data_IF_181615789959
#
_entry.id   IF_181615789959
#
_cell.length_a   1.000
_cell.length_b   1.000
_cell.length_c   1.000
_cell.angle_alpha   90.00
_cell.angle_beta   90.00
_cell.angle_gamma   90.00
#
_symmetry.space_group_name_H-M   'P 1'
#
loop_
_entity.id
_entity.type
_entity.pdbx_description
1 polymer ?
#
# COMPACT_ATOMS: atom_id res chain seq x y z
N UNK A 1 -38.49 10.25 -2.52
CA UNK A 1 -37.14 9.48 -2.61
C UNK A 1 -37.05 8.32 -3.47
N UNK A 2 -36.40 8.06 -4.69
CA UNK A 2 -36.85 7.10 -5.83
C UNK A 2 -36.11 5.85 -5.05
N UNK A 3 -36.03 5.39 -3.81
CA UNK A 3 -35.33 4.20 -3.36
C UNK A 3 -33.70 3.86 -3.55
N UNK A 4 -33.44 4.83 -3.74
CA UNK A 4 -31.71 5.09 -4.22
C UNK A 4 -31.16 4.97 -2.54
N UNK A 5 -30.05 3.90 -2.46
CA UNK A 5 -29.38 3.67 -0.87
C UNK A 5 -28.17 4.55 -1.02
N UNK A 6 -27.87 5.49 -0.15
CA UNK A 6 -26.44 6.50 -0.61
C UNK A 6 -25.22 5.56 -0.21
N UNK A 7 -24.08 5.87 -0.18
CA UNK A 7 -23.15 5.58 -0.05
C UNK A 7 -22.25 6.87 0.83
N UNK A 8 -21.23 6.32 1.40
CA UNK A 8 -20.32 7.63 2.29
C UNK A 8 -19.12 7.56 1.75
N UNK A 9 -19.13 9.10 1.71
CA UNK A 9 -17.70 9.67 1.49
C UNK A 9 -17.06 10.55 2.40
N UNK A 10 -15.68 9.95 2.65
CA UNK A 10 -15.10 11.12 3.40
C UNK A 10 -15.01 12.65 2.36
N UNK A 11 -15.43 13.87 2.67
CA UNK A 11 -15.27 14.93 2.58
C UNK A 11 -13.72 15.13 3.23
N UNK A 12 -12.59 15.35 2.00
CA UNK A 12 -11.33 15.80 2.03
C UNK A 12 -11.34 17.41 2.08
N UNK A 13 -10.67 17.37 3.08
CA UNK A 13 -10.45 19.00 3.72
C UNK A 13 -9.41 19.94 2.07
N UNK A 14 -9.98 20.31 1.68
CA UNK A 14 -8.96 21.40 0.22
C UNK A 14 -7.49 22.01 0.73
N UNK A 15 -6.83 21.04 1.48
CA UNK A 15 -4.75 21.78 1.86
C UNK A 15 -4.25 20.65 1.51
N UNK A 16 -3.16 21.12 0.94
CA UNK A 16 -1.82 20.49 0.89
C UNK A 16 -1.71 19.62 1.89
N UNK A 17 -1.42 18.31 1.74
CA UNK A 17 -1.12 16.86 2.68
C UNK A 17 0.40 16.91 2.74
N UNK A 18 1.77 16.96 3.35
CA UNK A 18 2.78 16.49 3.61
C UNK A 18 3.04 15.38 4.20
N UNK A 19 4.15 14.22 3.94
CA UNK A 19 5.13 13.98 4.93
C UNK A 19 6.20 13.37 4.44
N UNK A 20 6.95 12.94 5.11
CA UNK A 20 8.58 12.12 4.35
C UNK A 20 8.32 10.71 4.45
N UNK A 21 8.11 10.45 3.64
CA UNK A 21 8.63 9.01 3.00
C UNK A 21 9.99 8.31 3.72
N UNK A 22 9.87 7.35 3.89
CA UNK A 22 10.86 6.16 4.52
C UNK A 22 11.64 5.76 3.42
N UNK A 23 10.96 5.71 1.89
CA UNK A 23 11.96 5.35 0.60
C UNK A 23 11.62 6.70 -0.16
N UNK A 24 10.74 7.26 -0.41
CA UNK A 24 10.51 7.85 -1.15
C UNK A 24 11.44 9.53 -1.16
N UNK A 25 11.61 10.08 0.46
CA UNK A 25 11.72 11.32 1.16
C UNK A 25 10.93 12.15 0.93
N UNK A 26 10.57 13.72 0.33
CA UNK A 26 9.48 14.49 0.78
C UNK A 26 8.62 14.11 -0.32
N UNK A 27 7.33 13.93 -0.07
CA UNK A 27 6.17 14.03 -0.47
C UNK A 27 4.76 15.35 -0.11
N UNK A 28 4.05 15.61 -1.22
CA UNK A 28 3.39 16.39 -1.14
C UNK A 28 1.74 16.27 -2.34
N UNK A 29 0.67 16.14 -1.70
CA UNK A 29 -0.40 16.46 -2.22
C UNK A 29 -1.19 17.22 -2.19
N UNK A 30 -1.51 17.92 -3.18
CA UNK A 30 -2.91 19.33 -3.02
C UNK A 30 -4.64 18.21 -2.85
N UNK A 31 -5.20 18.42 -1.89
CA UNK A 31 -6.35 17.33 -1.65
C UNK A 31 -7.51 17.70 -2.96
N UNK A 32 -7.58 18.88 -3.30
CA UNK A 32 -8.29 18.74 -4.94
C UNK A 32 -7.78 17.72 -6.04
N UNK A 33 -6.55 17.86 -6.05
CA UNK A 33 -6.03 16.79 -7.06
C UNK A 33 -7.20 15.39 -7.00
N UNK A 34 -7.27 15.07 -5.84
CA UNK A 34 -8.20 13.72 -5.66
C UNK A 34 -9.76 13.72 -4.81
N UNK A 35 -10.38 12.87 -5.12
CA UNK A 35 -11.70 13.01 -5.20
C UNK A 35 -11.94 12.61 -3.72
N UNK A 36 -13.06 13.11 -3.12
CA UNK A 36 -13.39 12.73 -1.83
C UNK A 36 -13.69 10.56 -1.65
N UNK A 37 -12.86 10.07 -1.19
CA UNK A 37 -13.14 8.60 -0.97
C UNK A 37 -14.34 8.15 -0.45
N UNK A 38 -14.77 7.03 -1.33
CA UNK A 38 -16.16 6.52 -0.67
C UNK A 38 -15.55 5.54 0.61
N UNK A 39 -16.25 5.41 1.58
CA UNK A 39 -16.26 4.83 2.82
C UNK A 39 -16.89 3.71 3.15
N UNK A 40 -18.33 3.50 2.89
CA UNK A 40 -18.56 2.29 2.69
C UNK A 40 -19.64 2.45 1.56
N UNK A 41 -19.89 1.52 0.92
CA UNK A 41 -21.13 1.36 0.01
C UNK A 41 -22.27 1.48 0.29
N UNK A 42 -23.21 1.59 -0.75
CA UNK A 42 -24.49 1.31 -0.43
C UNK A 42 -25.12 -0.12 0.24
N UNK A 43 -24.64 -1.22 -0.10
CA UNK A 43 -24.81 -2.65 0.38
C UNK A 43 -24.10 -2.74 1.86
N UNK A 44 -23.45 -1.82 2.58
CA UNK A 44 -22.99 -1.69 4.02
C UNK A 44 -21.29 -2.13 4.03
N UNK A 45 -20.59 -2.70 2.90
CA UNK A 45 -19.57 -3.32 2.93
C UNK A 45 -18.52 -1.46 3.36
N UNK A 46 -17.69 -1.74 3.78
CA UNK A 46 -16.62 -0.88 4.24
C UNK A 46 -15.87 -0.89 3.06
N UNK A 47 -14.97 -0.17 2.65
CA UNK A 47 -14.25 0.02 1.77
C UNK A 47 -12.37 0.06 2.34
N UNK A 48 -11.59 -0.45 1.62
CA UNK A 48 -10.26 -0.05 2.10
C UNK A 48 -9.61 0.67 2.76
N UNK A 49 -10.15 2.06 2.18
CA UNK A 49 -9.40 3.27 2.57
C UNK A 49 -9.73 3.47 4.15
N UNK A 50 -11.46 3.02 4.68
CA UNK A 50 -11.38 3.23 6.06
C UNK A 50 -10.88 2.08 6.98
N UNK A 51 -11.50 0.58 5.88
CA UNK A 51 -10.84 -0.36 7.08
C UNK A 51 -9.84 -0.45 7.78
N UNK A 52 -8.67 -0.25 6.64
CA UNK A 52 -7.01 -0.16 6.64
C UNK A 52 -7.00 0.92 8.17
N UNK A 53 -7.32 2.32 7.86
CA UNK A 53 -7.08 3.34 8.90
C UNK A 53 -7.58 2.54 9.98
N UNK A 54 -8.96 2.19 9.88
CA UNK A 54 -9.18 1.92 11.48
C UNK A 54 -8.53 0.72 12.04
N UNK A 55 -8.24 -0.53 10.80
CA UNK A 55 -7.51 -1.49 11.37
C UNK A 55 -6.17 -0.94 12.20
N UNK A 56 -5.68 -0.58 11.54
CA UNK A 56 -4.02 0.49 12.02
C UNK A 56 -4.04 1.41 12.95
N UNK A 57 -5.25 1.72 13.49
CA UNK A 57 -5.68 2.49 14.87
C UNK A 57 -5.82 1.58 15.69
N UNK A 58 -6.93 1.01 15.59
CA UNK A 58 -6.82 -0.62 16.48
C UNK A 58 -6.12 -1.55 17.01
N UNK A 59 -4.86 -2.05 16.20
CA UNK A 59 -4.07 -2.50 16.57
C UNK A 59 -2.34 -1.64 16.68
N UNK A 60 -2.34 -0.46 16.91
CA UNK A 60 -1.78 0.61 17.02
C UNK A 60 -0.16 0.60 16.31
N UNK A 61 -0.16 0.22 14.47
CA UNK A 61 0.93 0.32 13.62
C UNK A 61 1.46 1.76 13.94
N UNK A 62 2.36 1.64 14.07
CA UNK A 62 3.30 2.85 13.66
C UNK A 62 4.25 3.02 12.89
N UNK A 63 4.45 2.05 11.52
CA UNK A 63 4.84 1.88 10.58
C UNK A 63 4.12 1.30 9.35
N UNK A 64 3.79 2.02 8.12
CA UNK A 64 2.94 1.68 7.17
C UNK A 64 4.14 1.63 5.99
N UNK A 65 4.42 -0.18 5.97
CA UNK A 65 5.64 -0.24 4.33
C UNK A 65 4.61 -1.19 3.99
N UNK A 66 4.36 -0.45 2.02
CA UNK A 66 3.70 -1.02 1.45
C UNK A 66 4.10 -0.39 0.12
N UNK A 67 3.77 -1.32 -0.88
CA UNK A 67 4.30 -0.46 -2.38
C UNK A 67 3.48 0.87 -3.25
N UNK A 68 4.60 1.31 -3.55
CA UNK A 68 4.11 2.76 -4.16
C UNK A 68 2.69 2.90 -5.14
N UNK A 69 2.17 1.96 -5.14
CA UNK A 69 0.71 2.29 -6.01
C UNK A 69 -0.22 2.99 -4.88
N UNK A 70 0.09 2.90 -3.27
CA UNK A 70 -0.69 3.37 -2.33
C UNK A 70 -0.15 4.70 -2.29
N UNK A 71 0.94 5.28 -2.34
CA UNK A 71 1.22 6.79 -2.18
C UNK A 71 0.26 7.87 -2.33
N UNK A 72 -1.27 7.92 -3.08
CA UNK A 72 -1.94 8.41 -3.38
C UNK A 72 -2.96 8.24 -2.20
N UNK A 73 -2.89 6.69 -1.98
CA UNK A 73 -4.26 6.31 -0.60
C UNK A 73 -3.71 7.00 0.25
N UNK A 74 -2.36 7.23 0.81
CA UNK A 74 -1.58 8.09 1.94
C UNK A 74 -1.82 9.34 2.33
N UNK A 75 -1.88 10.23 1.26
CA UNK A 75 -2.46 11.70 1.38
C UNK A 75 -4.17 11.56 1.60
N UNK A 76 -4.38 10.97 1.41
CA UNK A 76 -6.17 10.23 2.40
C UNK A 76 -6.14 9.81 2.93
N UNK A 77 -5.43 9.20 3.61
CA UNK A 77 -5.47 8.35 4.74
C UNK A 77 -4.83 8.99 5.72
N UNK A 78 -3.81 9.80 5.38
CA UNK A 78 -3.50 11.13 6.70
C UNK A 78 -4.38 11.85 7.05
N UNK A 79 -5.35 12.53 5.97
CA UNK A 79 -6.83 13.42 7.03
C UNK A 79 -7.88 12.03 7.51
N UNK A 80 -7.68 10.96 7.22
CA UNK A 80 -8.93 9.95 7.76
C UNK A 80 -8.31 9.43 9.15
N UNK A 81 -6.68 9.07 9.69
CA UNK A 81 -6.41 8.96 10.67
C UNK A 81 -6.28 10.69 11.28
N UNK A 82 -6.00 12.02 11.40
CA UNK A 82 -6.47 13.03 12.01
C UNK A 82 -7.75 12.96 12.45
N UNK A 83 -8.83 13.19 10.88
CA UNK A 83 -10.50 12.92 11.50
C UNK A 83 -10.59 11.76 12.88
N UNK A 84 -10.11 10.79 12.58
CA UNK A 84 -10.50 9.84 13.85
C UNK A 84 -9.93 10.02 14.98
N UNK A 85 -9.03 11.41 14.72
CA UNK A 85 -8.31 11.61 16.27
C UNK A 85 -6.81 11.15 16.69
N UNK A 86 -6.47 10.31 15.65
CA UNK A 86 -5.12 8.82 15.62
C UNK A 86 -4.06 10.21 15.28
N UNK A 87 -2.96 9.91 15.15
CA UNK A 87 -1.94 10.30 14.26
C UNK A 87 -1.11 9.08 13.40
N UNK A 88 -1.47 9.77 12.42
CA UNK A 88 -0.58 8.92 10.69
C UNK A 88 0.56 8.23 11.39
N UNK A 89 0.63 6.89 11.22
CA UNK A 89 1.60 6.38 10.88
C UNK A 89 2.86 6.83 10.30
N UNK A 90 4.11 6.30 10.68
CA UNK A 90 5.22 6.95 9.48
C UNK A 90 5.03 5.72 7.85
N UNK A 91 5.47 6.46 6.85
CA UNK A 91 4.90 5.95 5.68
C UNK A 91 6.31 5.38 5.09
N UNK A 92 6.47 4.49 4.37
CA UNK A 92 7.21 3.86 3.33
C UNK A 92 6.82 3.25 2.13
N UNK A 93 7.01 3.54 0.86
CA UNK A 93 6.33 3.40 -0.31
C UNK A 93 7.66 2.74 -1.06
N UNK A 94 7.50 1.22 -1.34
CA UNK A 94 8.79 0.73 -1.69
C UNK A 94 8.07 0.58 -3.26
N UNK A 95 9.13 -0.04 -4.45
CA UNK A 95 9.04 0.26 -5.65
C UNK A 95 8.23 -0.88 -6.44
N UNK A 96 7.25 -0.87 -7.16
CA UNK A 96 6.89 -2.26 -7.46
C UNK A 96 7.59 -2.91 -8.43
N UNK A 97 8.03 -4.51 -8.33
CA UNK A 97 8.63 -5.86 -9.00
C UNK A 97 7.93 -5.49 -10.41
N UNK A 98 8.66 -4.79 -11.29
CA UNK A 98 8.79 -5.23 -12.70
C UNK A 98 9.56 -6.35 -13.10
N UNK A 99 9.22 -6.73 -14.55
CA UNK A 99 9.80 -7.94 -15.44
C UNK A 99 11.30 -7.45 -15.69
N UNK A 100 11.96 -8.03 -16.81
CA UNK A 100 13.17 -7.48 -16.98
C UNK A 100 13.51 -6.44 -18.55
N UNK A 101 12.06 -6.94 -18.76
CA UNK A 101 11.71 -5.11 -19.57
C UNK A 101 10.83 -4.39 -19.35
N UNK A 102 10.98 -4.37 -17.68
CA UNK A 102 10.40 -2.81 -17.16
C UNK A 102 9.06 -3.06 -17.31
N UNK A 103 8.39 -3.68 -17.74
CA UNK A 103 6.81 -4.48 -17.39
C UNK A 103 6.25 -4.76 -16.63
N UNK A 104 5.18 -3.88 -15.15
CA UNK A 104 5.17 -4.78 -14.54
C UNK A 104 4.71 -6.01 -13.70
N UNK A 105 5.06 -6.85 -13.27
CA UNK A 105 4.36 -8.68 -13.31
C UNK A 105 2.65 -8.01 -12.65
N UNK A 106 2.89 -8.48 -14.22
CA UNK A 106 1.17 -8.87 -14.12
C UNK A 106 0.80 -10.70 -14.64
N UNK A 107 -0.12 -11.00 -14.20
CA UNK A 107 -0.52 -11.88 -14.72
C UNK A 107 -0.82 -12.48 -15.78
N UNK A 108 -0.74 -11.76 -17.07
CA UNK A 108 -1.12 -12.07 -18.11
C UNK A 108 0.35 -12.30 -18.96
N UNK A 109 1.87 -12.04 -17.93
CA UNK A 109 2.84 -12.37 -18.27
C UNK A 109 3.24 -13.89 -18.08
N UNK A 110 2.20 -14.62 -17.69
CA UNK A 110 2.36 -15.97 -17.09
C UNK A 110 2.41 -15.88 -15.55
N UNK A 111 1.49 -15.60 -14.79
CA UNK A 111 1.17 -15.60 -13.27
C UNK A 111 2.43 -15.97 -12.52
N UNK A 112 3.60 -15.82 -12.14
CA UNK A 112 4.49 -15.99 -11.19
C UNK A 112 3.74 -16.09 -9.79
N UNK A 113 3.37 -16.88 -9.48
CA UNK A 113 3.29 -17.48 -8.30
C UNK A 113 4.01 -18.08 -7.03
N UNK A 114 4.11 -17.51 -5.82
CA UNK A 114 4.69 -18.45 -4.94
C UNK A 114 4.29 -19.68 -4.61
N UNK A 115 3.30 -19.82 -4.78
CA UNK A 115 2.77 -21.37 -4.99
C UNK A 115 3.48 -22.34 -6.30
N UNK A 116 3.32 -22.09 -7.54
CA UNK A 116 3.67 -22.57 -8.52
C UNK A 116 5.43 -22.44 -8.62
N UNK A 117 6.17 -21.28 -8.08
CA UNK A 117 7.49 -21.59 -7.97
C UNK A 117 7.87 -22.69 -6.84
N UNK A 118 7.47 -22.78 -5.59
CA UNK A 118 7.54 -23.62 -4.78
C UNK A 118 7.36 -25.33 -5.41
N UNK A 119 6.26 -25.49 -6.57
CA UNK A 119 6.16 -26.82 -7.01
C UNK A 119 6.92 -26.92 -8.37
N UNK A 120 7.61 -25.87 -8.78
CA UNK A 120 8.60 -25.94 -9.74
C UNK A 120 10.46 -26.52 -8.67
N UNK A 121 10.25 -26.31 -7.57
CA UNK A 121 10.92 -26.43 -7.06
C UNK A 121 12.47 -25.57 -6.32
N UNK A 122 11.69 -24.36 -6.20
CA UNK A 122 12.21 -22.97 -5.94
C UNK A 122 12.28 -23.18 -3.76
N UNK A 123 13.67 -23.34 -3.73
CA UNK A 123 13.95 -22.90 -2.47
C UNK A 123 13.01 -21.94 -1.74
N UNK A 124 12.47 -21.43 -1.11
CA UNK A 124 12.04 -20.42 -0.18
C UNK A 124 13.19 -19.49 0.44
N UNK A 125 14.57 -20.17 0.87
CA UNK A 125 15.66 -19.00 1.32
C UNK A 125 16.05 -18.34 -0.25
N UNK A 126 15.98 -19.10 -1.03
CA UNK A 126 16.70 -18.43 -2.77
C UNK A 126 15.80 -17.20 -2.61
N UNK A 127 14.41 -17.76 -2.70
CA UNK A 127 13.65 -16.12 -3.52
C UNK A 127 13.34 -15.45 -1.80
N UNK A 128 13.72 -15.66 -0.89
CA UNK A 128 13.44 -14.58 0.46
C UNK A 128 14.86 -13.93 -0.24
N UNK A 129 16.04 -14.58 -0.05
CA UNK A 129 17.42 -13.26 -0.23
C UNK A 129 17.09 -13.02 -1.71
N UNK A 130 16.44 -12.91 -2.75
CA UNK A 130 15.88 -12.31 -3.92
C UNK A 130 15.70 -11.07 -3.45
N UNK A 131 14.37 -11.20 -2.70
CA UNK A 131 13.23 -10.26 -2.13
C UNK A 131 13.90 -9.38 -1.36
N UNK A 132 14.67 -10.05 -0.04
CA UNK A 132 15.13 -8.87 0.79
C UNK A 132 16.38 -7.83 0.45
N UNK A 133 16.57 -8.21 -0.91
CA UNK A 133 18.17 -7.26 -2.01
C UNK A 133 17.10 -6.11 -3.21
N UNK A 134 16.15 -6.85 -3.49
CA UNK A 134 15.48 -6.42 -4.99
C UNK A 134 15.21 -4.68 -4.87
N UNK A 135 15.68 -3.90 -5.07
CA UNK A 135 15.27 -2.17 -4.88
C UNK A 135 16.91 -1.80 -4.33
N UNK A 136 17.85 -2.59 -3.92
CA UNK A 136 18.65 -2.29 -2.87
C UNK A 136 20.10 -2.10 -4.32
N UNK A 137 21.17 -1.89 -3.52
CA UNK A 137 22.48 -1.84 -4.06
C UNK A 137 23.21 -3.11 -3.70
N UNK A 138 22.32 -3.88 -2.78
CA UNK A 138 23.03 -4.87 -2.01
C UNK A 138 23.16 -6.27 -2.86
N UNK A 139 24.28 -7.12 -2.99
CA UNK A 139 24.12 -8.44 -3.65
C UNK A 139 23.12 -9.31 -2.84
N UNK A 140 22.80 -10.31 -4.26
CA UNK A 140 22.03 -11.34 -3.36
C UNK A 140 22.94 -11.94 -3.08
N UNK A 141 22.92 -12.58 -1.50
CA UNK A 141 24.32 -13.81 -1.46
C UNK A 141 23.64 -15.06 -1.21
N UNK A 142 24.10 -16.18 -1.49
CA UNK A 142 23.59 -17.75 -1.15
C UNK A 142 23.66 -17.62 0.60
N UNK A 143 22.66 -18.08 0.99
CA UNK A 143 22.22 -17.92 2.73
C UNK A 143 21.76 -19.10 3.02
N UNK A 144 22.49 -20.25 3.63
CA UNK A 144 22.14 -21.55 4.30
C UNK A 144 20.79 -21.44 4.90
N UNK A 145 20.94 -20.39 5.89
CA UNK A 145 19.97 -19.88 7.23
C UNK A 145 19.50 -18.92 6.81
N UNK A 146 17.62 -18.82 7.20
CA UNK A 146 17.36 -17.16 6.95
C UNK A 146 16.85 -16.62 8.24
N UNK A 147 17.22 -17.69 9.24
CA UNK A 147 17.34 -16.72 11.04
C UNK A 147 18.05 -16.09 11.22
#
# INVERSE_FOLDING_TARGET
AEGRRPHWRFRLEDTEVAWTDMVRGDVSYHMSSLSDPVLMREDGRVIYTMASVVDDIDHGITHIIRGEDHVTNSAAQIQLFEALGATAPVMGHVALLAGADGEGLSKRLGSLSIGQLRDEGTEASALASLLARIGTADPVVPTADMA
#
